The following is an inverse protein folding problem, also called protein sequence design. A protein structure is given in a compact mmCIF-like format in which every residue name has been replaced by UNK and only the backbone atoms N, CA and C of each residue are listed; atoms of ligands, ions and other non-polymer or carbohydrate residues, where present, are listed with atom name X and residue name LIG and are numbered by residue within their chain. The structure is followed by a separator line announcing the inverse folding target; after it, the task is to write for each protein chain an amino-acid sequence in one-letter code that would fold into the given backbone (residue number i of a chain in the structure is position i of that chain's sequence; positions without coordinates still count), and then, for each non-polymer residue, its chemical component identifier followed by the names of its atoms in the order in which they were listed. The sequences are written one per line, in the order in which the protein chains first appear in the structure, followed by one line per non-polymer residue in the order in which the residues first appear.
data_IF_427548338308
#
_entry.id   IF_427548338308
#
_cell.length_a   1.000
_cell.length_b   1.000
_cell.length_c   1.000
_cell.angle_alpha   90.00
_cell.angle_beta   90.00
_cell.angle_gamma   90.00
#
_symmetry.space_group_name_H-M   'P 1'
#
loop_
_entity.id
_entity.type
_entity.pdbx_description
1 polymer ?
#
# COMPACT_ATOMS: atom_id res chain seq x y z
N UNK A 1 2.69 7.86 0.72
CA UNK A 1 2.59 6.96 0.80
C UNK A 1 3.74 5.68 0.46
N UNK A 2 3.84 5.53 -0.62
CA UNK A 2 4.87 4.84 -1.40
C UNK A 2 6.08 4.87 -0.96
N UNK A 3 7.02 6.17 -0.77
CA UNK A 3 8.07 6.66 0.02
C UNK A 3 8.62 5.60 0.83
N UNK A 4 6.84 6.20 2.12
CA UNK A 4 8.07 5.42 3.62
C UNK A 4 7.24 3.55 3.43
N UNK A 5 6.93 3.31 2.71
CA UNK A 5 6.74 1.26 2.60
C UNK A 5 7.78 0.96 1.49
N UNK A 6 8.53 1.98 0.93
CA UNK A 6 9.70 1.15 -0.17
C UNK A 6 10.61 1.23 1.27
N UNK A 7 10.82 2.32 1.92
CA UNK A 7 11.63 2.13 3.51
C UNK A 7 11.28 0.87 4.41
N UNK A 8 10.43 0.46 4.08
CA UNK A 8 9.71 -1.31 4.90
C UNK A 8 8.26 -0.68 6.03
N UNK A 9 7.99 0.65 5.96
CA UNK A 9 7.06 0.99 7.16
C UNK A 9 5.55 0.86 6.52
N UNK A 10 5.00 -0.18 7.06
CA UNK A 10 3.27 -0.15 6.55
C UNK A 10 2.43 0.61 7.54
N UNK A 11 1.86 1.87 7.03
CA UNK A 11 0.88 2.81 7.56
C UNK A 11 0.02 2.77 7.09
N UNK A 12 -1.62 2.84 8.11
CA UNK A 12 -2.60 3.06 7.30
C UNK A 12 -2.98 4.31 6.49
N UNK A 13 -3.39 4.18 4.89
CA UNK A 13 -3.66 5.23 4.70
C UNK A 13 -5.24 5.31 4.54
N UNK A 14 -5.24 6.85 4.82
CA UNK A 14 -7.22 7.40 5.38
C UNK A 14 -7.79 7.99 4.15
N UNK A 15 -8.60 7.75 4.08
CA UNK A 15 -9.61 8.40 3.01
C UNK A 15 -10.61 9.23 3.94
N UNK A 16 -10.78 10.42 2.62
CA UNK A 16 -12.38 11.35 3.74
C UNK A 16 -12.09 11.94 5.14
N UNK A 17 -10.52 12.56 5.23
CA UNK A 17 -9.93 13.40 4.52
C UNK A 17 -8.27 12.76 3.76
N UNK A 18 -7.85 12.83 2.97
CA UNK A 18 -6.10 12.51 3.15
C UNK A 18 -5.64 12.39 3.85
N UNK A 19 -4.98 11.13 4.08
CA UNK A 19 -4.09 10.98 5.48
C UNK A 19 -3.46 9.88 5.55
N UNK A 20 -2.37 9.78 6.47
CA UNK A 20 -1.36 8.80 7.11
C UNK A 20 -1.32 8.29 8.50
N UNK A 21 -2.11 7.02 9.14
CA UNK A 21 -1.80 6.77 10.43
C UNK A 21 -1.16 6.10 10.64
N UNK A 22 -0.79 5.84 11.86
CA UNK A 22 -0.06 4.85 12.97
C UNK A 22 -0.43 4.40 13.96
N UNK A 23 -0.74 3.19 14.06
CA UNK A 23 -1.41 3.28 15.56
C UNK A 23 0.31 2.59 16.51
N UNK A 24 0.98 3.21 17.22
CA UNK A 24 1.94 2.99 18.09
C UNK A 24 1.87 1.82 18.87
N UNK A 25 2.71 1.12 19.29
CA UNK A 25 2.60 -0.18 20.08
C UNK A 25 4.03 -0.07 20.45
N UNK A 26 4.21 -1.08 22.03
CA UNK A 26 5.75 -1.24 22.69
C UNK A 26 6.96 -1.63 21.55
N UNK A 27 6.18 -1.86 20.24
CA UNK A 27 7.35 -2.02 19.52
C UNK A 27 8.00 -1.12 19.07
N UNK A 28 7.21 0.10 18.60
CA UNK A 28 7.87 1.16 18.29
C UNK A 28 8.39 2.20 19.72
N UNK A 29 8.21 1.40 20.84
CA UNK A 29 9.36 2.09 21.74
C UNK A 29 10.17 1.93 21.74
N UNK A 30 10.60 0.59 21.03
CA UNK A 30 12.03 0.31 21.41
C UNK A 30 12.94 1.40 20.72
N UNK A 31 14.74 1.13 21.19
CA UNK A 31 15.37 2.46 20.97
C UNK A 31 15.47 2.60 19.42
N UNK A 32 15.59 3.91 18.63
CA UNK A 32 15.37 4.11 17.72
C UNK A 32 14.62 4.59 16.36
N UNK A 33 13.36 3.34 16.94
CA UNK A 33 12.47 3.03 15.93
C UNK A 33 11.62 4.44 15.74
N UNK A 34 11.35 5.18 16.93
CA UNK A 34 10.56 6.47 16.64
C UNK A 34 11.51 7.29 16.02
N UNK A 35 12.66 7.56 16.41
CA UNK A 35 13.67 8.69 15.81
C UNK A 35 13.59 8.25 14.37
N UNK A 36 13.64 6.53 13.47
CA UNK A 36 14.01 6.73 12.36
C UNK A 36 13.03 6.78 11.21
N UNK A 37 11.66 6.62 12.60
CA UNK A 37 10.18 6.69 11.39
C UNK A 37 10.04 8.39 11.13
N UNK A 38 10.60 8.98 12.53
CA UNK A 38 10.40 10.69 12.07
C UNK A 38 11.57 11.23 10.55
N UNK A 39 12.62 10.65 10.75
CA UNK A 39 13.39 11.01 9.97
C UNK A 39 13.92 10.64 8.61
N UNK A 40 12.78 9.47 8.38
CA UNK A 40 12.80 8.84 7.27
C UNK A 40 11.31 9.25 6.43
N UNK A 41 10.35 9.79 7.64
CA UNK A 41 9.37 10.56 7.13
C UNK A 41 9.30 11.98 6.33
N UNK A 42 10.44 12.44 7.28
CA UNK A 42 11.25 13.94 6.58
C UNK A 42 11.61 13.74 5.35
N UNK A 43 12.92 13.22 5.21
CA UNK A 43 13.51 12.65 3.68
C UNK A 43 12.43 12.19 2.59
N UNK A 44 11.14 11.22 2.64
CA UNK A 44 9.78 11.02 1.89
C UNK A 44 9.25 12.52 1.78
N UNK A 45 8.99 13.75 2.78
CA UNK A 45 7.96 14.94 2.20
C UNK A 45 9.11 15.28 1.67
N UNK A 46 10.34 15.74 1.89
CA UNK A 46 11.57 16.45 1.47
C UNK A 46 11.01 16.17 -0.12
N UNK A 47 11.33 14.62 -0.43
CA UNK A 47 11.55 14.11 -1.87
C UNK A 47 10.16 14.91 -2.20
N UNK A 48 9.25 14.63 -1.96
CA UNK A 48 7.76 14.31 -2.72
C UNK A 48 7.66 16.02 -2.88
N UNK A 49 7.88 16.89 -2.05
CA UNK A 49 7.99 18.46 -2.43
C UNK A 49 8.92 19.33 -3.35
N UNK A 50 9.47 18.71 -3.90
CA UNK A 50 10.56 18.41 -4.70
C UNK A 50 10.06 18.11 -6.09
N UNK A 51 9.06 17.31 -6.12
CA UNK A 51 8.58 16.87 -7.59
C UNK A 51 7.48 17.81 -8.16
N UNK A 52 7.22 18.25 -9.02
CA UNK A 52 6.42 19.37 -9.82
C UNK A 52 4.95 18.60 -10.20
N UNK A 53 4.86 17.00 -10.45
CA UNK A 53 3.75 15.64 -10.46
C UNK A 53 4.10 15.04 -9.26
N UNK A 54 3.03 15.20 -8.43
CA UNK A 54 2.90 14.01 -7.54
C UNK A 54 1.96 12.92 -7.54
N UNK A 55 1.10 12.62 -9.23
CA UNK A 55 0.50 11.71 -9.05
C UNK A 55 0.66 10.44 -9.84
N UNK A 56 1.73 10.08 -9.85
CA UNK A 56 2.39 8.76 -10.53
C UNK A 56 2.38 7.63 -10.21
N UNK A 57 2.46 7.47 -8.62
CA UNK A 57 2.23 6.16 -7.86
C UNK A 57 1.58 5.43 -7.90
N UNK A 58 1.58 4.31 -8.32
CA UNK A 58 0.62 3.42 -8.17
C UNK A 58 -0.30 3.02 -6.70
N UNK A 59 0.03 3.63 -5.73
CA UNK A 59 -0.86 3.39 -4.20
C UNK A 59 -1.48 4.85 -4.88
N UNK A 60 -0.76 6.06 -4.86
CA UNK A 60 -1.65 7.42 -4.92
C UNK A 60 -3.22 7.07 -6.06
N UNK A 61 -2.38 6.51 -7.65
CA UNK A 61 -3.94 6.57 -8.22
C UNK A 61 -4.58 5.51 -7.17
N UNK A 62 -4.42 4.41 -6.78
CA UNK A 62 -5.42 3.31 -6.07
C UNK A 62 -6.33 4.34 -5.14
N UNK A 63 -5.52 4.72 -3.97
CA UNK A 63 -6.25 5.96 -3.06
C UNK A 63 -7.24 6.92 -3.66
N UNK A 64 -6.80 7.68 -4.39
CA UNK A 64 -7.27 8.79 -4.67
C UNK A 64 -7.92 9.05 -5.65
N UNK A 65 -7.96 7.64 -6.51
CA UNK A 65 -9.06 7.77 -7.49
C UNK A 65 -10.22 6.93 -6.18
N UNK A 66 -9.63 6.03 -5.43
CA UNK A 66 -11.16 5.88 -4.84
C UNK A 66 -11.82 6.79 -3.80
N UNK A 67 -11.13 7.91 -3.72
CA UNK A 67 -11.56 9.50 -3.42
C UNK A 67 -12.21 10.33 -4.14
N UNK A 68 -11.97 10.22 -5.39
CA UNK A 68 -13.00 10.48 -6.66
C UNK A 68 -14.07 10.01 -6.89
N UNK A 69 -13.91 8.98 -6.67
CA UNK A 69 -15.44 7.66 -7.17
C UNK A 69 -16.70 8.15 -6.61
N UNK A 70 -17.68 9.00 -6.95
CA UNK A 70 -18.47 9.51 -6.83
C UNK A 70 -19.79 8.18 -6.67
N UNK A 71 -19.20 6.82 -7.07
CA UNK A 71 -20.12 5.95 -7.20
C UNK A 71 -19.56 4.31 -6.00
N UNK A 72 -19.76 4.48 -4.79
CA UNK A 72 -19.78 3.30 -4.15
C UNK A 72 -19.85 1.67 -4.55
N UNK A 73 -20.73 1.63 -5.35
CA UNK A 73 -20.75 0.27 -6.32
C UNK A 73 -19.53 -0.31 -6.30
N UNK A 74 -18.53 0.49 -7.43
CA UNK A 74 -17.53 0.03 -7.95
C UNK A 74 -16.50 -0.07 -6.83
N UNK A 75 -16.30 0.50 -5.71
CA UNK A 75 -15.27 -0.12 -4.30
C UNK A 75 -15.92 -1.35 -4.33
N UNK A 76 -17.43 -1.33 -3.82
CA UNK A 76 -17.68 -2.56 -3.20
C UNK A 76 -17.47 -3.95 -4.28
N UNK A 77 -17.26 -3.78 -5.62
CA UNK A 77 -17.05 -4.95 -6.02
C UNK A 77 -15.63 -5.02 -6.32
N UNK A 78 -14.80 -4.13 -6.55
CA UNK A 78 -13.65 -3.78 -6.46
C UNK A 78 -12.86 -4.99 -4.49
N UNK A 79 -13.98 -4.77 -3.62
CA UNK A 79 -13.42 -5.24 -2.55
C UNK A 79 -13.99 -7.17 -2.67
N UNK A 80 -14.78 -7.71 -3.16
CA UNK A 80 -15.71 -8.38 -3.72
C UNK A 80 -14.63 -9.19 -4.33
N UNK A 81 -14.17 -9.06 -5.63
CA UNK A 81 -12.79 -9.37 -6.14
C UNK A 81 -11.61 -9.52 -5.63
N UNK A 82 -11.07 -8.63 -4.46
CA UNK A 82 -9.94 -8.81 -3.89
C UNK A 82 -10.13 -9.91 -2.69
N UNK A 83 -11.26 -10.28 -2.41
CA UNK A 83 -11.93 -11.53 -1.28
C UNK A 83 -11.56 -12.73 -1.94
N UNK A 84 -12.31 -12.91 -3.47
CA UNK A 84 -12.01 -13.39 -4.35
C UNK A 84 -10.64 -14.32 -4.59
N UNK A 85 -10.47 -13.12 -4.52
CA UNK A 85 -8.66 -13.14 -4.92
C UNK A 85 -7.90 -13.98 -4.06
N UNK A 86 -8.05 -13.48 -2.56
CA UNK A 86 -7.64 -14.15 -1.82
C UNK A 86 -7.88 -15.80 -1.39
N UNK A 87 -9.12 -16.26 -1.71
CA UNK A 87 -9.47 -17.22 -1.84
C UNK A 87 -9.09 -18.43 -3.72
N UNK A 88 -8.89 -17.71 -4.62
CA UNK A 88 -8.43 -18.73 -5.44
C UNK A 88 -7.77 -19.87 -5.50
N UNK A 89 -8.12 -21.09 -5.45
CA UNK A 89 -7.19 -21.40 -5.24
C UNK A 89 -6.93 -22.47 -6.69
N UNK A 90 -7.49 -22.04 -7.41
CA UNK A 90 -7.55 -22.49 -9.12
C UNK A 90 -5.91 -22.48 -9.38
N UNK A 91 -5.06 -22.92 -9.47
CA UNK A 91 -4.00 -23.39 -10.18
C UNK A 91 -3.75 -22.56 -11.17
N UNK A 92 -2.78 -21.32 -11.66
CA UNK A 92 -2.48 -20.75 -13.24
C UNK A 92 -1.78 -21.90 -13.75
N UNK A 93 -2.44 -22.31 -15.06
CA UNK A 93 -1.62 -23.10 -15.93
C UNK A 93 -0.46 -23.08 -15.99
N UNK A 94 0.45 -21.83 -15.39
CA UNK A 94 1.89 -21.79 -15.32
C UNK A 94 2.19 -22.26 -14.55
N UNK A 95 1.77 -22.78 -13.32
CA UNK A 95 3.11 -23.29 -12.20
C UNK A 95 2.44 -25.08 -12.13
N UNK A 96 1.65 -25.65 -13.45
CA UNK A 96 1.69 -27.11 -13.72
C UNK A 96 2.72 -27.39 -14.19
N UNK A 97 3.07 -26.76 -15.31
CA UNK A 97 4.17 -27.04 -16.27
C UNK A 97 5.73 -27.07 -15.53
N UNK A 98 6.02 -26.25 -14.56
CA UNK A 98 6.66 -26.26 -13.42
C UNK A 98 7.28 -28.13 -12.76
N UNK A 99 5.77 -28.71 -12.19
CA UNK A 99 6.11 -29.82 -11.86
C UNK A 99 5.96 -30.86 -12.37
N UNK A 100 6.10 -31.64 -13.96
CA UNK A 100 5.92 -32.34 -14.77
C UNK A 100 7.60 -32.48 -15.19
N UNK A 101 8.62 -31.48 -14.44
CA UNK A 101 9.55 -31.83 -15.65
C UNK A 101 10.86 -32.52 -14.05
N UNK A 102 10.39 -32.56 -13.40
CA UNK A 102 10.64 -33.51 -11.97
C UNK A 102 10.67 -35.23 -11.66
N UNK A 103 10.51 -35.71 -13.24
CA UNK A 103 11.24 -37.26 -13.02
C UNK A 103 11.77 -37.82 -14.07
#
# INVERSE_FOLDING_TARGET
LDGLRDRGWHLNGLQNPAGLHIALTQLHAQPGVIEKLIEETRECVAEVMKRENANDTPTAVIYGTNQKVPDKSLVCDMAKLYISACYNTTMSPSSAAAAKNAH
#
